data_IF_935278210132
#
_entry.id   IF_935278210132
#
_cell.length_a   1.000
_cell.length_b   1.000
_cell.length_c   1.000
_cell.angle_alpha   90.00
_cell.angle_beta   90.00
_cell.angle_gamma   90.00
#
_symmetry.space_group_name_H-M   'P 1'
#
loop_
_entity.id
_entity.type
_entity.pdbx_description
1 polymer ?
#
# COMPACT_ATOMS: atom_id res chain seq x y z
N UNK A 1 -17.37 -59.53 -19.30
CA UNK A 1 -15.71 -59.58 -19.15
C UNK A 1 -15.99 -58.09 -19.75
N UNK A 2 -15.83 -57.00 -19.16
CA UNK A 2 -15.44 -55.85 -18.74
C UNK A 2 -14.01 -55.48 -19.63
N UNK A 3 -14.02 -55.11 -20.51
CA UNK A 3 -12.88 -55.26 -21.04
C UNK A 3 -11.74 -53.79 -20.55
N UNK A 4 -10.67 -54.26 -20.19
CA UNK A 4 -9.15 -54.27 -19.78
C UNK A 4 -9.16 -52.05 -20.03
N UNK A 5 -9.39 -52.02 -21.31
CA UNK A 5 -9.12 -51.11 -22.28
C UNK A 5 -10.52 -50.09 -21.36
N UNK A 6 -11.75 -50.31 -20.75
CA UNK A 6 -12.72 -49.79 -19.98
C UNK A 6 -12.05 -48.83 -19.23
N UNK A 7 -11.55 -49.90 -18.09
CA UNK A 7 -10.65 -49.34 -16.79
C UNK A 7 -9.67 -48.62 -17.07
N UNK A 8 -9.24 -48.78 -17.73
CA UNK A 8 -7.72 -48.21 -17.90
C UNK A 8 -7.85 -46.63 -18.52
N UNK A 9 -9.07 -45.78 -19.48
CA UNK A 9 -9.86 -45.33 -20.13
C UNK A 9 -10.65 -44.73 -18.52
N UNK A 10 -11.17 -44.96 -17.71
CA UNK A 10 -11.89 -44.37 -16.58
C UNK A 10 -10.77 -44.08 -15.57
N UNK A 11 -9.41 -44.77 -15.54
CA UNK A 11 -8.38 -43.98 -15.12
C UNK A 11 -7.34 -43.22 -15.27
N UNK A 12 -7.44 -43.09 -16.24
CA UNK A 12 -7.20 -41.77 -18.05
C UNK A 12 -7.88 -40.75 -17.01
N UNK A 13 -9.18 -40.96 -16.80
CA UNK A 13 -10.14 -39.46 -16.88
C UNK A 13 -10.04 -38.94 -15.48
N UNK A 14 -10.04 -40.13 -14.62
CA UNK A 14 -9.44 -39.95 -12.73
C UNK A 14 -8.41 -38.87 -12.79
N UNK A 15 -7.21 -38.81 -13.40
CA UNK A 15 -5.98 -38.26 -13.32
C UNK A 15 -6.06 -36.89 -13.77
N UNK A 16 -7.40 -36.08 -14.57
CA UNK A 16 -7.22 -34.97 -14.81
C UNK A 16 -7.70 -34.42 -14.49
N UNK A 17 -8.53 -34.26 -13.24
CA UNK A 17 -8.96 -33.53 -11.99
C UNK A 17 -7.84 -33.03 -11.31
N UNK A 18 -6.43 -32.56 -12.30
CA UNK A 18 -5.68 -31.50 -11.39
C UNK A 18 -6.23 -30.23 -11.40
N UNK A 19 -6.76 -29.85 -9.66
CA UNK A 19 -7.29 -28.57 -9.27
C UNK A 19 -6.23 -27.89 -9.32
N UNK A 20 -6.51 -26.86 -10.61
CA UNK A 20 -5.70 -25.73 -10.83
C UNK A 20 -6.03 -24.96 -9.40
N UNK A 21 -5.03 -25.15 -8.45
CA UNK A 21 -4.18 -24.66 -7.79
C UNK A 21 -4.12 -23.27 -8.31
N UNK A 22 -5.16 -22.11 -7.60
CA UNK A 22 -5.10 -20.19 -8.01
C UNK A 22 -3.77 -20.31 -7.10
N UNK A 23 -3.05 -20.11 -8.06
CA UNK A 23 -1.74 -19.52 -7.53
C UNK A 23 -1.85 -17.72 -6.57
N UNK A 24 -1.42 -18.02 -5.03
CA UNK A 24 -1.73 -16.66 -4.24
C UNK A 24 -1.39 -15.36 -5.10
N UNK A 25 -2.25 -14.69 -5.22
CA UNK A 25 -2.42 -13.76 -5.91
C UNK A 25 -2.47 -12.63 -5.13
N UNK A 26 -2.46 -11.03 -5.79
CA UNK A 26 -2.65 -9.92 -4.71
C UNK A 26 -4.34 -9.74 -5.88
N UNK A 27 -5.01 -9.02 -5.15
CA UNK A 27 -6.29 -8.66 -5.40
C UNK A 27 -6.25 -8.24 -6.92
N UNK A 28 -7.49 -8.43 -7.94
CA UNK A 28 -7.48 -7.86 -9.41
C UNK A 28 -7.06 -5.71 -8.75
N UNK A 29 -7.86 -5.48 -8.41
CA UNK A 29 -8.17 -3.97 -7.64
C UNK A 29 -9.28 -4.01 -6.41
N UNK A 30 -8.13 -3.01 -5.88
CA UNK A 30 -9.00 -2.36 -4.20
C UNK A 30 -9.52 -0.90 -4.19
N UNK A 31 -10.34 -0.78 -4.03
CA UNK A 31 -10.62 0.41 -3.58
C UNK A 31 -10.84 0.64 -1.96
N UNK A 32 -10.03 1.93 -1.64
CA UNK A 32 -11.01 1.99 0.06
C UNK A 32 -10.30 3.60 0.88
N UNK A 33 -10.77 3.60 1.66
CA UNK A 33 -10.41 4.83 2.45
C UNK A 33 -9.51 4.50 3.63
N UNK A 34 -8.68 5.25 4.31
CA UNK A 34 -7.87 5.00 5.08
C UNK A 34 -6.97 6.53 5.85
N UNK A 35 -7.52 6.10 7.22
CA UNK A 35 -6.99 7.11 7.91
C UNK A 35 -5.78 6.80 8.85
N UNK A 36 -4.72 7.84 9.16
CA UNK A 36 -3.79 7.37 10.38
C UNK A 36 -3.34 8.38 11.41
N UNK A 37 -2.29 8.30 12.16
CA UNK A 37 -1.73 9.55 12.52
C UNK A 37 -1.39 10.65 11.39
N UNK A 38 -1.08 10.81 10.47
CA UNK A 38 -0.36 11.54 9.70
C UNK A 38 -1.26 11.65 8.21
N UNK A 39 -2.55 11.85 8.57
CA UNK A 39 -3.56 11.91 7.59
C UNK A 39 -4.62 11.08 7.22
N UNK A 40 -5.45 11.63 6.10
CA UNK A 40 -6.78 10.62 5.50
C UNK A 40 -6.22 10.49 3.71
N UNK A 41 -6.48 9.18 3.64
CA UNK A 41 -6.13 9.08 2.35
C UNK A 41 -7.27 8.49 1.40
N UNK A 42 -7.90 7.82 0.05
CA UNK A 42 -8.10 7.23 -0.74
C UNK A 42 -7.14 7.02 -1.33
N UNK A 43 -7.89 5.47 -1.78
CA UNK A 43 -6.74 5.03 -2.37
C UNK A 43 -7.27 3.11 -3.49
N UNK A 44 -6.41 3.36 -4.57
CA UNK A 44 -6.69 1.90 -5.51
C UNK A 44 -5.24 1.38 -5.27
N UNK A 45 -5.37 -0.01 -5.21
CA UNK A 45 -4.47 -0.70 -5.30
C UNK A 45 -4.47 -1.64 -6.47
N UNK A 46 -3.84 -1.84 -7.42
CA UNK A 46 -3.87 -2.45 -9.03
C UNK A 46 -3.19 -3.73 -9.13
N UNK A 47 -3.76 -4.55 -9.28
CA UNK A 47 -2.44 -5.87 -9.58
C UNK A 47 -1.70 -5.72 -10.47
N UNK A 48 -0.13 -5.47 -10.61
CA UNK A 48 0.44 -6.06 -11.75
C UNK A 48 1.14 -7.31 -12.14
N UNK A 49 1.10 -8.19 -11.04
CA UNK A 49 1.51 -9.52 -11.01
C UNK A 49 1.11 -10.09 -10.14
N UNK A 50 0.95 -11.57 -9.70
CA UNK A 50 0.48 -12.21 -8.42
C UNK A 50 1.05 -11.74 -7.28
N UNK A 51 2.38 -11.59 -7.24
CA UNK A 51 2.49 -10.70 -6.15
C UNK A 51 3.12 -9.22 -5.94
N UNK A 52 2.64 -8.75 -7.03
CA UNK A 52 3.07 -7.13 -7.37
C UNK A 52 1.65 -6.19 -7.22
N UNK A 53 1.58 -5.33 -6.58
CA UNK A 53 0.25 -4.64 -6.88
C UNK A 53 0.72 -3.00 -7.16
N UNK A 54 0.42 -2.25 -7.62
CA UNK A 54 0.20 -1.08 -7.84
C UNK A 54 -0.74 0.14 -6.62
N UNK A 55 -0.24 0.42 -5.56
CA UNK A 55 -1.27 1.36 -4.95
C UNK A 55 -1.05 3.14 -5.02
N UNK A 56 -1.80 3.64 -5.79
CA UNK A 56 -1.68 4.66 -5.54
C UNK A 56 -3.29 5.79 -4.88
N UNK A 57 -2.68 7.07 -4.09
CA UNK A 57 -3.41 7.64 -3.15
C UNK A 57 -3.45 9.01 -3.70
N UNK A 58 -4.89 9.97 -3.21
CA UNK A 58 -5.06 11.06 -3.02
C UNK A 58 -5.40 11.15 -1.80
N UNK A 59 -4.71 12.37 -0.86
CA UNK A 59 -5.50 12.70 0.40
C UNK A 59 -4.79 14.00 0.77
N UNK A 60 -4.53 14.15 2.35
CA UNK A 60 -4.07 14.96 3.10
C UNK A 60 -3.00 14.24 4.06
N UNK A 61 -1.81 14.81 3.98
CA UNK A 61 -0.98 14.24 5.02
C UNK A 61 -0.73 15.61 5.94
N UNK A 62 -0.90 14.94 7.28
CA UNK A 62 -0.61 16.01 8.41
C UNK A 62 0.74 16.59 8.98
N UNK A 63 0.53 17.69 8.69
CA UNK A 63 2.23 18.31 9.11
C UNK A 63 2.04 19.56 10.40
N UNK A 64 3.22 18.58 11.55
CA UNK A 64 3.46 19.43 12.73
C UNK A 64 5.01 20.19 12.23
N UNK A 65 4.93 21.49 12.52
CA UNK A 65 6.31 22.33 12.62
C UNK A 65 6.09 22.88 14.04
N UNK A 66 7.34 23.05 15.11
CA UNK A 66 7.14 23.50 16.22
C UNK A 66 8.76 24.27 16.45
N UNK A 67 8.58 25.39 17.06
CA UNK A 67 9.89 25.87 17.40
C UNK A 67 9.62 26.40 18.79
N UNK A 68 10.23 26.93 19.77
CA UNK A 68 10.24 26.85 21.10
C UNK A 68 8.70 27.76 21.90
N UNK A 69 8.13 28.23 20.72
CA UNK A 69 7.10 29.13 21.53
C UNK A 69 6.01 28.77 20.64
N UNK A 70 5.86 28.34 19.59
CA UNK A 70 4.88 27.97 18.81
C UNK A 70 4.57 26.69 18.16
N UNK A 71 3.33 26.24 18.17
CA UNK A 71 3.23 24.50 16.99
C UNK A 71 2.28 24.98 15.82
N UNK A 72 2.44 25.21 14.87
CA UNK A 72 1.84 25.04 13.54
C UNK A 72 1.63 23.34 13.27
N UNK A 73 0.46 23.46 13.09
CA UNK A 73 -0.32 22.04 12.54
C UNK A 73 -0.72 22.54 11.13
N UNK A 74 -0.54 21.45 10.14
CA UNK A 74 -1.37 21.75 8.98
C UNK A 74 -1.25 20.59 8.12
N UNK A 75 -2.42 20.65 7.27
CA UNK A 75 -3.34 19.42 6.45
C UNK A 75 -2.65 19.78 4.87
N UNK A 76 -2.32 18.84 4.42
CA UNK A 76 -1.46 19.24 3.27
C UNK A 76 -1.92 18.61 2.18
N UNK A 77 -2.23 18.83 0.54
CA UNK A 77 -2.52 17.69 -0.66
C UNK A 77 -1.46 16.44 -0.76
N UNK A 78 -1.60 15.42 -1.24
CA UNK A 78 -0.77 14.77 -1.12
C UNK A 78 -1.23 13.47 -2.47
N UNK A 79 -0.41 13.14 -3.51
CA UNK A 79 -0.39 12.30 -4.47
C UNK A 79 0.54 11.26 -4.12
N UNK A 80 0.30 9.93 -4.47
CA UNK A 80 1.29 8.66 -3.94
C UNK A 80 1.21 7.96 -4.66
N UNK A 81 2.21 7.37 -5.69
CA UNK A 81 2.04 5.95 -5.90
C UNK A 81 3.33 5.22 -5.26
N UNK A 82 2.59 4.22 -5.62
CA UNK A 82 3.89 3.08 -4.65
C UNK A 82 3.29 1.64 -4.56
N UNK A 83 4.30 1.15 -6.04
CA UNK A 83 4.70 -0.37 -6.53
C UNK A 83 4.66 -0.92 -4.89
N UNK A 84 4.08 -2.35 -4.84
CA UNK A 84 4.23 -2.97 -3.75
C UNK A 84 4.56 -4.64 -3.95
N UNK A 85 5.46 -5.09 -3.24
CA UNK A 85 5.61 -6.33 -3.38
C UNK A 85 5.35 -6.85 -2.22
N UNK A 86 4.20 -8.08 -2.66
CA UNK A 86 3.62 -8.78 -1.44
C UNK A 86 4.36 -10.45 -1.25
N UNK A 87 5.70 -10.35 -0.85
CA UNK A 87 6.79 -11.71 -0.68
C UNK A 87 5.96 -13.05 -0.03
N UNK A 88 4.53 -12.93 0.85
CA UNK A 88 4.48 -13.57 1.88
C UNK A 88 3.44 -14.57 1.71
N UNK A 89 2.47 -13.99 0.51
CA UNK A 89 1.14 -14.61 -0.21
C UNK A 89 1.10 -16.20 0.31
N UNK A 90 1.90 -16.78 -0.82
CA UNK A 90 2.07 -18.11 -0.77
C UNK A 90 2.18 -19.25 1.20
N UNK A 91 3.39 -18.20 1.83
CA UNK A 91 3.48 -18.83 3.19
C UNK A 91 2.29 -18.28 4.01
N UNK A 92 1.34 -18.01 3.56
CA UNK A 92 0.08 -17.37 4.50
C UNK A 92 -0.74 -18.17 4.18
N UNK A 93 -1.09 -18.57 2.94
CA UNK A 93 -1.98 -20.06 2.44
C UNK A 93 -1.63 -20.99 3.13
N UNK A 94 -0.75 -21.13 3.01
CA UNK A 94 -0.14 -22.74 3.38
C UNK A 94 -0.36 -22.87 4.82
N UNK A 95 -0.29 -22.00 5.87
CA UNK A 95 -0.66 -20.94 7.55
C UNK A 95 -2.27 -20.84 7.36
N UNK A 96 -2.78 -21.37 6.53
CA UNK A 96 -4.62 -21.10 6.42
C UNK A 96 -4.68 -19.75 7.09
N UNK A 97 -3.93 -18.57 6.51
CA UNK A 97 -4.07 -17.08 6.72
C UNK A 97 -5.17 -16.33 6.02
N UNK A 98 -5.81 -15.88 5.82
CA UNK A 98 -6.62 -15.07 4.76
C UNK A 98 -5.07 -14.04 4.02
N UNK A 99 -5.32 -13.91 2.94
CA UNK A 99 -4.29 -13.18 1.94
C UNK A 99 -5.69 -12.20 1.64
N UNK A 100 -6.79 -12.31 1.60
CA UNK A 100 -7.92 -10.70 1.10
C UNK A 100 -7.69 -9.72 1.72
N UNK A 101 -8.24 -9.02 0.39
CA UNK A 101 -7.82 -7.50 0.45
C UNK A 101 -6.11 -7.31 0.15
N UNK A 102 -5.15 -8.17 0.04
CA UNK A 102 -3.58 -7.91 -0.26
C UNK A 102 -3.51 -8.28 1.67
N UNK A 103 -4.16 -8.94 1.96
CA UNK A 103 -3.46 -8.93 3.66
C UNK A 103 -2.11 -9.83 3.30
N UNK A 104 -0.70 -9.31 3.72
CA UNK A 104 0.55 -9.69 3.65
C UNK A 104 1.21 -9.23 3.82
N UNK A 105 2.75 -9.10 4.32
CA UNK A 105 3.95 -8.39 4.64
C UNK A 105 4.45 -7.92 2.61
N UNK A 106 4.90 -6.85 2.77
CA UNK A 106 5.13 -6.43 1.75
C UNK A 106 6.64 -5.36 1.54
N UNK A 107 7.54 -5.06 0.62
CA UNK A 107 8.16 -4.39 0.32
C UNK A 107 7.73 -3.27 -0.97
N UNK A 108 8.19 -1.78 -0.93
CA UNK A 108 7.29 -0.48 -1.45
C UNK A 108 8.54 0.31 -1.81
N UNK A 109 8.40 0.80 -2.75
CA UNK A 109 8.73 2.23 -2.88
C UNK A 109 7.92 3.19 -2.54
N UNK A 110 7.64 4.07 -1.92
CA UNK A 110 6.75 5.28 -1.58
C UNK A 110 7.05 6.36 -2.82
N UNK A 111 6.29 6.31 -3.41
CA UNK A 111 6.93 7.99 -4.42
C UNK A 111 5.68 8.86 -3.93
N UNK A 112 5.96 10.02 -2.98
CA UNK A 112 4.87 10.77 -2.81
C UNK A 112 5.51 12.82 -2.98
N UNK A 113 4.13 13.25 -3.71
CA UNK A 113 4.16 14.46 -4.04
C UNK A 113 3.49 15.35 -3.39
N UNK A 114 3.76 16.11 -2.77
CA UNK A 114 2.73 17.35 -1.63
C UNK A 114 3.10 18.52 -2.66
N UNK A 115 1.54 18.68 -3.13
CA UNK A 115 1.98 20.15 -3.91
C UNK A 115 1.68 21.04 -2.96
N UNK A 116 2.15 22.70 -3.35
CA UNK A 116 1.35 23.79 -2.75
C UNK A 116 0.23 24.62 -2.93
N UNK A 117 -0.49 23.56 -3.44
CA UNK A 117 -1.62 24.16 -4.11
C UNK A 117 -3.07 24.84 -2.85
N UNK A 118 -3.02 24.35 -1.54
CA UNK A 118 -3.49 24.88 -0.72
C UNK A 118 -3.12 24.02 0.50
N UNK A 119 -3.67 24.83 1.61
CA UNK A 119 -3.03 24.25 3.25
C UNK A 119 -4.10 24.02 3.64
N UNK A 120 -4.55 23.37 4.75
CA UNK A 120 -5.76 23.79 5.90
C UNK A 120 -4.87 23.73 7.54
N UNK A 121 -4.60 25.21 7.64
CA UNK A 121 -3.38 25.03 9.27
C UNK A 121 -4.36 26.10 10.33
N UNK A 122 -4.08 25.78 11.52
CA UNK A 122 -4.43 26.68 12.67
C UNK A 122 -3.60 27.62 13.05
N UNK A 123 -2.53 27.99 11.22
CA UNK A 123 -2.07 29.55 11.39
C UNK A 123 -2.26 30.20 9.92
N UNK A 124 -2.69 31.56 9.99
CA UNK A 124 -2.51 31.84 8.35
C UNK A 124 -1.25 32.32 7.77
N UNK A 125 -0.76 32.17 7.07
CA UNK A 125 0.33 32.78 6.46
C UNK A 125 1.62 31.99 6.26
N UNK A 126 1.11 30.12 6.49
CA UNK A 126 2.35 29.59 6.50
C UNK A 126 2.89 29.17 5.16
N UNK A 127 4.15 29.34 5.06
CA UNK A 127 4.53 29.11 3.68
C UNK A 127 4.85 27.38 3.44
N UNK A 128 3.79 26.85 2.44
CA UNK A 128 4.14 25.45 2.21
C UNK A 128 4.44 25.18 0.76
N UNK A 129 5.98 24.49 0.60
CA UNK A 129 6.66 24.43 -0.56
C UNK A 129 6.40 22.64 -0.73
N UNK A 130 6.16 22.81 -2.64
CA UNK A 130 5.75 21.70 -3.25
C UNK A 130 7.33 20.82 -3.02
N UNK A 131 7.02 19.19 -2.62
CA UNK A 131 8.04 18.45 -2.47
C UNK A 131 7.71 17.09 -3.14
N UNK A 132 8.93 16.16 -3.59
CA UNK A 132 8.39 15.19 -3.95
C UNK A 132 9.69 14.19 -2.91
N UNK A 133 8.73 12.85 -2.48
CA UNK A 133 9.79 11.88 -1.69
C UNK A 133 10.29 10.76 -2.25
N UNK A 134 10.89 10.04 -2.23
CA UNK A 134 10.89 8.57 -2.53
C UNK A 134 11.55 7.88 -1.24
N UNK A 135 10.86 6.82 -0.70
CA UNK A 135 11.03 6.19 0.50
C UNK A 135 10.59 5.08 0.37
N UNK A 136 12.13 3.94 0.01
CA UNK A 136 11.94 2.26 0.19
C UNK A 136 11.35 1.82 2.10
N UNK A 137 10.09 1.01 1.85
CA UNK A 137 9.82 0.81 3.05
C UNK A 137 9.13 -0.27 3.27
N UNK A 138 9.11 -1.41 4.21
CA UNK A 138 8.96 -2.60 4.68
C UNK A 138 7.62 -2.16 5.18
N UNK A 139 6.35 -3.51 5.45
CA UNK A 139 5.19 -3.15 5.77
C UNK A 139 4.38 -4.42 5.72
N UNK A 140 3.37 -4.49 6.84
CA UNK A 140 2.30 -4.97 7.01
C UNK A 140 0.93 -4.73 6.29
N UNK A 141 -0.07 -5.47 6.01
CA UNK A 141 -1.38 -5.30 5.60
C UNK A 141 -1.87 -6.23 6.26
N UNK A 142 -3.05 -5.97 7.25
CA UNK A 142 -3.92 -7.53 8.12
C UNK A 142 -5.63 -6.86 7.22
N UNK A 143 -6.46 -7.58 6.75
CA UNK A 143 -7.74 -7.50 6.93
C UNK A 143 -8.43 -7.89 8.20
N UNK A 144 -9.57 -7.37 8.41
CA UNK A 144 -10.31 -7.86 9.96
C UNK A 144 -12.02 -7.98 9.41
N UNK A 145 -12.63 -9.06 9.45
CA UNK A 145 -14.23 -9.33 8.67
C UNK A 145 -13.48 -9.47 7.03
N UNK A 146 -13.98 -8.53 6.29
CA UNK A 146 -14.22 -8.34 5.06
C UNK A 146 -13.55 -7.21 4.46
N UNK A 147 -14.17 -6.23 5.22
CA UNK A 147 -13.65 -4.92 4.41
C UNK A 147 -12.34 -4.17 5.67
N UNK A 148 -12.40 -4.14 6.37
CA UNK A 148 -11.71 -2.96 7.71
C UNK A 148 -10.13 -3.68 7.35
N UNK A 149 -9.28 -2.88 7.30
CA UNK A 149 -7.65 -3.06 6.63
C UNK A 149 -7.21 -2.37 8.45
N UNK A 150 -5.85 -2.72 8.68
CA UNK A 150 -4.91 -1.99 9.07
C UNK A 150 -3.43 -2.58 8.47
N UNK A 151 -2.88 -0.94 8.14
CA UNK A 151 -1.46 -1.41 8.49
C UNK A 151 -0.85 -0.65 8.91
N UNK A 152 0.55 -0.93 9.27
CA UNK A 152 1.73 -0.98 9.40
C UNK A 152 2.78 -0.68 9.13
N UNK A 153 3.94 -0.09 9.38
CA UNK A 153 5.04 -0.21 8.47
C UNK A 153 6.13 1.30 8.43
N UNK A 154 7.52 0.54 8.20
CA UNK A 154 8.88 1.86 8.30
C UNK A 154 9.52 1.79 7.10
N UNK A 155 9.69 3.07 6.89
CA UNK A 155 10.67 3.64 5.25
C UNK A 155 11.65 4.27 6.05
N UNK A 156 12.79 4.08 5.34
CA UNK A 156 13.90 5.80 4.98
C UNK A 156 14.17 5.82 3.76
N UNK A 157 13.99 6.92 3.29
CA UNK A 157 14.55 7.81 2.27
C UNK A 157 14.69 9.34 2.60
N UNK A 158 14.43 9.96 1.01
CA UNK A 158 14.48 11.24 1.08
C UNK A 158 13.55 11.72 0.09
N UNK A 159 13.77 13.18 0.48
CA UNK A 159 13.11 14.15 -0.37
C UNK A 159 13.45 15.43 -0.88
N UNK A 160 13.17 16.02 -1.77
CA UNK A 160 13.45 16.95 -2.83
C UNK A 160 12.45 17.91 -2.70
N UNK A 161 12.74 19.50 -2.20
CA UNK A 161 12.40 20.82 -2.80
C UNK A 161 12.13 20.99 -4.53
N UNK A 162 11.00 21.85 -4.84
CA UNK A 162 10.90 21.63 -5.85
C UNK A 162 11.16 23.00 -6.42
N UNK A 163 11.49 23.91 -5.48
CA UNK A 163 11.17 25.57 -5.83
C UNK A 163 12.71 25.56 -5.51
N UNK A 164 13.89 25.04 -5.18
CA UNK A 164 14.87 25.58 -4.79
C UNK A 164 15.87 25.17 -5.81
N UNK A 165 16.45 25.64 -6.52
CA UNK A 165 17.47 25.40 -7.55
C UNK A 165 19.00 24.01 -6.70
N UNK A 166 19.59 24.63 -5.93
CA UNK A 166 20.17 23.73 -5.05
C UNK A 166 19.14 22.18 -4.38
N UNK A 167 19.96 21.76 -5.24
CA UNK A 167 19.20 20.26 -4.51
C UNK A 167 19.44 19.53 -3.20
N UNK A 168 19.16 20.10 -1.77
CA UNK A 168 19.53 19.80 -0.82
C UNK A 168 18.62 18.45 -0.66
N UNK A 169 19.34 17.06 -0.82
CA UNK A 169 18.52 15.69 -0.18
C UNK A 169 18.27 15.68 1.39
N UNK A 170 17.14 15.95 1.64
CA UNK A 170 16.79 15.57 3.05
C UNK A 170 16.21 14.14 3.21
N UNK A 171 16.45 14.07 4.32
CA UNK A 171 16.38 12.84 5.01
C UNK A 171 14.67 12.77 5.54
N UNK A 172 14.11 11.77 5.05
CA UNK A 172 12.66 11.51 5.36
C UNK A 172 12.75 9.87 5.70
N UNK A 173 11.03 9.90 6.70
CA UNK A 173 11.52 8.99 8.04
C UNK A 173 9.60 8.61 7.56
N UNK A 174 9.35 7.52 6.99
CA UNK A 174 7.95 7.08 6.92
C UNK A 174 7.23 6.40 8.09
N UNK A 175 6.36 6.25 9.04
CA UNK A 175 6.44 5.82 9.88
C UNK A 175 4.37 5.53 9.61
N UNK A 176 4.42 4.35 9.36
CA UNK A 176 2.51 4.07 8.78
C UNK A 176 2.32 3.40 9.64
N UNK A 177 1.06 3.56 9.71
CA UNK A 177 0.06 3.86 11.11
C UNK A 177 -1.31 3.96 10.27
N UNK A 178 -2.02 2.99 10.16
CA UNK A 178 -3.33 3.36 9.30
C UNK A 178 -4.14 2.25 9.72
N UNK A 179 -5.67 2.69 9.82
CA UNK A 179 -6.71 1.75 9.70
C UNK A 179 -7.92 2.11 8.18
N UNK A 180 -8.43 1.31 7.72
CA UNK A 180 -9.51 1.56 6.59
C UNK A 180 -10.12 0.87 6.39
N UNK A 181 -11.11 1.11 5.37
CA UNK A 181 -11.98 0.11 5.14
C UNK A 181 -12.09 0.20 3.61
N UNK A 182 -11.99 -1.17 2.67
CA UNK A 182 -12.26 -1.40 1.74
C UNK A 182 -13.52 -1.82 0.89
N UNK A 183 -13.96 -1.12 -0.15
CA UNK A 183 -14.55 -1.76 -0.74
C UNK A 183 -15.21 -2.43 -2.05
#
# INVERSE_FOLDING_TARGET
MISKKLTTALLILFTSFSFAQEEPSVEKSIFGIQTGILGVWVHNEARLTNSIALRTEIGLDFGINGNDNTTTTALIPSIRVEPRWYYNLEKRIAKNRKIANNSGNFLALNVTYNPDWFYISNRENINVISTVAFIPKWGIKRTVGNHFTYEAGIGLGGFIVLEDYETDTNVALDLHLRIGYTF
#
